data_IF_156545462564
#
_entry.id   IF_156545462564
#
_cell.length_a   1.000
_cell.length_b   1.000
_cell.length_c   1.000
_cell.angle_alpha   90.00
_cell.angle_beta   90.00
_cell.angle_gamma   90.00
#
_symmetry.space_group_name_H-M   'P 1'
#
loop_
_entity.id
_entity.type
_entity.pdbx_description
1 polymer ?
#
# COMPACT_ATOMS: atom_id res chain seq x y z
N UNK A 1 31.65 -9.17 32.23
CA UNK A 1 30.83 -7.87 32.35
C UNK A 1 29.06 -8.10 31.35
N UNK A 2 28.57 -9.43 32.23
CA UNK A 2 27.25 -9.29 30.70
C UNK A 2 26.11 -8.66 31.17
N UNK A 3 26.01 -7.56 30.49
CA UNK A 3 24.79 -6.37 30.21
C UNK A 3 23.35 -7.31 30.24
N UNK A 4 22.43 -7.80 31.39
CA UNK A 4 21.17 -8.36 31.52
C UNK A 4 20.07 -7.23 30.42
N UNK A 5 20.64 -7.48 29.16
CA UNK A 5 19.10 -7.19 28.40
C UNK A 5 17.59 -7.37 29.04
N UNK A 6 16.92 -6.69 29.67
CA UNK A 6 15.51 -6.99 30.09
C UNK A 6 14.43 -7.63 29.19
N UNK A 7 13.74 -8.67 29.27
CA UNK A 7 12.86 -9.12 28.50
C UNK A 7 11.83 -8.74 27.94
N UNK A 8 11.83 -7.16 29.02
CA UNK A 8 10.74 -6.40 28.67
C UNK A 8 10.89 -5.43 27.25
N UNK A 9 12.24 -5.57 27.11
CA UNK A 9 12.66 -4.99 26.12
C UNK A 9 12.79 -5.69 24.93
N UNK A 10 13.04 -7.00 24.73
CA UNK A 10 12.98 -7.62 23.54
C UNK A 10 11.01 -7.58 22.92
N UNK A 11 10.36 -7.59 24.01
CA UNK A 11 8.80 -7.78 23.97
C UNK A 11 8.46 -6.82 23.21
N UNK A 12 8.44 -5.39 23.83
CA UNK A 12 8.62 -3.87 23.54
C UNK A 12 8.96 -3.72 21.73
N UNK A 13 10.00 -4.53 21.62
CA UNK A 13 10.63 -4.57 20.06
C UNK A 13 9.67 -5.75 19.28
N UNK A 14 9.84 -6.41 19.92
CA UNK A 14 8.42 -7.15 19.04
C UNK A 14 7.10 -6.86 18.80
N UNK A 15 6.77 -6.05 19.54
CA UNK A 15 5.49 -5.50 19.66
C UNK A 15 4.97 -4.21 18.32
N UNK A 16 6.61 -3.32 18.71
CA UNK A 16 6.64 -2.31 17.61
C UNK A 16 6.93 -2.98 16.17
N UNK A 17 7.88 -3.99 15.64
CA UNK A 17 7.46 -4.56 14.84
C UNK A 17 6.15 -4.89 14.27
N UNK A 18 5.41 -5.69 15.12
CA UNK A 18 3.99 -6.69 14.87
C UNK A 18 3.32 -5.69 14.04
N UNK A 19 2.94 -4.41 14.45
CA UNK A 19 2.03 -3.37 14.33
C UNK A 19 2.29 -2.73 12.63
N UNK A 20 3.85 -2.99 12.38
CA UNK A 20 4.33 -2.14 11.07
C UNK A 20 3.81 -3.44 10.04
N UNK A 21 3.68 -4.61 10.60
CA UNK A 21 3.62 -5.64 9.57
C UNK A 21 2.03 -6.25 8.83
N UNK A 22 1.02 -5.42 9.32
CA UNK A 22 -0.29 -5.77 9.70
C UNK A 22 -1.02 -5.17 7.84
N UNK A 23 -0.05 -4.08 7.25
CA UNK A 23 -0.18 -3.73 5.81
C UNK A 23 0.33 -4.72 4.91
N UNK A 24 1.27 -5.49 5.57
CA UNK A 24 2.05 -6.69 4.26
C UNK A 24 1.25 -7.60 4.38
N UNK A 25 0.85 -8.30 5.54
CA UNK A 25 0.31 -9.55 5.48
C UNK A 25 -1.08 -9.41 4.59
N UNK A 26 -2.05 -8.56 4.75
CA UNK A 26 -3.18 -8.56 4.07
C UNK A 26 -3.45 -8.19 2.28
N UNK A 27 -1.83 -7.32 1.78
CA UNK A 27 -2.36 -6.92 0.47
C UNK A 27 -0.77 -7.28 -0.06
N UNK A 28 0.57 -7.61 0.72
CA UNK A 28 1.47 -8.20 0.08
C UNK A 28 2.09 -6.70 -0.79
N UNK A 29 1.70 -5.26 -0.22
CA UNK A 29 2.02 -4.01 -0.97
C UNK A 29 1.51 -3.33 1.18
N UNK A 30 3.34 -2.40 0.77
CA UNK A 30 3.15 -1.63 1.86
C UNK A 30 2.60 -0.37 1.81
N UNK A 31 1.82 0.41 0.25
CA UNK A 31 1.06 1.47 -0.34
C UNK A 31 -0.24 0.57 -0.46
N UNK A 32 -1.02 -0.15 0.41
CA UNK A 32 -2.01 -0.61 0.14
C UNK A 32 -2.68 -1.27 1.23
N UNK A 33 -4.01 -0.38 1.77
CA UNK A 33 -4.57 -0.61 2.96
C UNK A 33 -5.73 -1.44 2.63
N UNK A 34 -6.46 -2.72 3.00
CA UNK A 34 -7.11 -3.15 3.44
C UNK A 34 -8.52 -2.80 3.32
N UNK A 35 -9.49 -2.22 2.79
CA UNK A 35 -10.61 -1.36 3.16
C UNK A 35 -11.54 -1.19 2.22
N UNK A 36 -12.88 -1.21 2.39
CA UNK A 36 -13.72 -0.84 1.26
C UNK A 36 -13.54 -0.13 0.44
N UNK A 37 -13.72 0.05 -0.82
CA UNK A 37 -13.84 0.71 -2.33
C UNK A 37 -14.02 0.08 -3.27
N UNK A 38 -14.72 1.10 -4.26
CA UNK A 38 -14.95 1.16 -5.30
C UNK A 38 -13.76 0.13 -6.52
N UNK A 39 -12.90 0.02 -5.97
CA UNK A 39 -11.17 -0.66 -6.81
C UNK A 39 -10.84 0.24 -8.00
N UNK A 40 -10.42 1.30 -7.71
CA UNK A 40 -10.12 2.35 -8.96
C UNK A 40 -8.71 2.97 -8.49
N UNK A 41 -7.95 2.12 -8.01
CA UNK A 41 -6.51 2.47 -7.73
C UNK A 41 -5.44 2.89 -9.20
N UNK A 42 -5.69 2.16 -10.14
CA UNK A 42 -5.26 1.98 -11.11
C UNK A 42 -4.37 3.70 -11.71
N UNK A 43 -3.06 3.43 -12.23
CA UNK A 43 -2.86 4.56 -12.09
C UNK A 43 -3.52 5.83 -13.60
N UNK A 44 -4.07 5.18 -14.52
CA UNK A 44 -4.34 5.95 -15.34
C UNK A 44 -5.91 6.55 -15.19
N UNK A 45 -6.26 5.75 -14.23
CA UNK A 45 -7.61 6.43 -13.51
C UNK A 45 -7.83 7.19 -12.29
N UNK A 46 -6.64 7.41 -11.54
CA UNK A 46 -6.11 8.15 -10.52
C UNK A 46 -5.63 9.39 -10.97
N UNK A 47 -4.68 9.01 -12.27
CA UNK A 47 -4.23 10.42 -13.24
C UNK A 47 -5.27 11.33 -13.61
N UNK A 48 -6.69 10.45 -14.51
CA UNK A 48 -7.73 10.70 -15.05
C UNK A 48 -8.90 11.19 -14.33
N UNK A 49 -8.45 10.87 -12.70
CA UNK A 49 -9.84 11.41 -12.25
C UNK A 49 -11.31 10.53 -12.73
N UNK A 50 -10.76 9.44 -13.30
CA UNK A 50 -12.03 8.94 -14.51
C UNK A 50 -12.96 8.28 -13.21
N UNK A 51 -14.35 7.89 -13.26
CA UNK A 51 -15.60 7.95 -12.46
C UNK A 51 -15.62 6.40 -12.65
N UNK A 52 -15.22 5.91 -11.34
CA UNK A 52 -15.74 4.35 -11.24
C UNK A 52 -16.96 3.83 -10.72
N UNK A 53 -17.91 2.91 -11.48
CA UNK A 53 -18.70 2.40 -11.88
C UNK A 53 -18.44 1.27 -11.50
N UNK A 54 -17.63 0.99 -10.05
CA UNK A 54 -18.02 -0.39 -9.67
C UNK A 54 -18.57 -0.03 -8.17
N UNK A 55 -19.25 -1.83 -8.26
CA UNK A 55 -19.82 -2.13 -7.02
C UNK A 55 -18.88 -1.56 -5.98
N UNK A 56 -19.08 -1.16 -4.70
CA UNK A 56 -18.04 -1.01 -3.84
C UNK A 56 -17.57 -2.44 -2.84
N UNK A 57 -16.62 -2.68 -2.85
CA UNK A 57 -16.23 -3.95 -2.18
C UNK A 57 -14.64 -3.97 -1.10
N UNK A 58 -14.87 -5.14 -0.29
CA UNK A 58 -13.64 -5.10 0.67
C UNK A 58 -12.21 -5.42 -0.58
N UNK A 59 -11.32 -4.61 -0.66
CA UNK A 59 -9.77 -5.39 -0.89
C UNK A 59 -8.77 -4.63 -0.97
N UNK A 60 -7.85 -4.82 -1.16
CA UNK A 60 -6.43 -4.42 -1.26
C UNK A 60 -6.42 -2.94 -1.90
N UNK A 61 -6.38 -1.86 -1.97
CA UNK A 61 -6.40 -0.45 -1.94
C UNK A 61 -5.11 0.41 -2.36
N UNK A 62 -4.78 1.11 -3.08
CA UNK A 62 -3.32 1.57 -2.81
C UNK A 62 -4.32 3.13 -1.90
N UNK A 63 -2.99 3.40 -1.04
CA UNK A 63 -3.39 4.54 0.13
C UNK A 63 -3.08 5.73 -0.67
N UNK A 64 -3.21 7.05 -0.19
CA UNK A 64 -3.10 8.34 -0.87
C UNK A 64 -2.41 8.63 -1.39
N UNK A 65 -1.75 9.07 -2.60
CA UNK A 65 -0.44 9.24 -2.87
C UNK A 65 -0.35 8.71 -3.99
N UNK A 66 -0.42 7.21 -3.78
CA UNK A 66 -0.42 5.98 -4.60
C UNK A 66 -1.42 5.30 -5.67
N UNK A 67 -0.76 4.97 -6.69
CA UNK A 67 -1.70 4.19 -7.56
C UNK A 67 -0.96 3.46 -8.13
N UNK A 68 -2.42 2.06 -8.85
CA UNK A 68 -2.22 0.78 -9.31
C UNK A 68 -0.93 0.63 -10.58
N UNK A 69 0.38 0.14 -10.38
CA UNK A 69 1.15 0.43 -11.71
C UNK A 69 0.47 -1.42 -12.44
N UNK A 70 1.19 -1.37 -13.58
CA UNK A 70 1.13 -2.51 -14.23
C UNK A 70 1.75 -3.31 -14.24
N UNK A 71 2.26 -3.87 -13.18
CA UNK A 71 3.07 -4.94 -12.39
C UNK A 71 1.76 -5.31 -10.82
N UNK A 72 0.72 -4.44 -11.25
CA UNK A 72 0.15 -4.84 -10.12
C UNK A 72 0.06 -4.33 -8.19
N UNK A 73 1.62 -3.45 -8.45
CA UNK A 73 1.83 -2.70 -6.96
C UNK A 73 1.09 -1.71 -7.07
N UNK A 74 1.36 -1.14 -6.39
CA UNK A 74 1.20 0.27 -5.41
C UNK A 74 2.20 1.26 -5.91
N UNK A 75 2.89 2.16 -6.55
CA UNK A 75 3.64 2.96 -6.91
C UNK A 75 3.60 4.80 -6.67
N UNK A 76 3.94 5.30 -6.40
CA UNK A 76 3.73 6.42 -6.05
C UNK A 76 3.34 7.48 -7.52
N UNK A 77 1.92 8.11 -7.33
CA UNK A 77 1.54 9.02 -8.13
C UNK A 77 2.93 9.83 -9.07
N UNK A 78 3.93 10.23 -9.05
CA UNK A 78 5.15 10.40 -9.76
C UNK A 78 5.61 9.33 -10.92
N UNK A 79 5.85 8.07 -9.91
CA UNK A 79 6.10 7.00 -11.04
C UNK A 79 5.20 6.39 -11.87
N UNK A 80 4.04 7.19 -11.49
CA UNK A 80 2.31 6.69 -12.22
C UNK A 80 2.49 7.73 -13.74
N UNK A 81 3.05 8.66 -13.43
CA UNK A 81 3.19 9.77 -14.98
C UNK A 81 4.23 9.27 -15.49
N UNK A 82 5.33 8.32 -15.31
CA UNK A 82 6.64 8.08 -15.65
C UNK A 82 5.64 6.48 -16.41
N UNK A 83 4.70 5.72 -15.98
CA UNK A 83 4.49 4.85 -16.48
C UNK A 83 2.76 5.36 -17.37
N UNK A 84 2.35 6.20 -17.52
CA UNK A 84 1.41 6.65 -18.16
C UNK A 84 1.36 7.21 -19.26
N UNK A 85 3.00 7.93 -19.41
CA UNK A 85 3.13 8.27 -20.51
C UNK A 85 2.95 7.56 -21.42
N UNK A 86 2.59 7.96 -23.05
CA UNK A 86 2.78 7.19 -24.22
C UNK A 86 4.18 7.37 -23.99
N UNK A 87 4.66 6.10 -24.32
CA UNK A 87 6.02 5.47 -25.10
C UNK A 87 6.44 6.68 -26.82
N UNK A 88 6.71 7.42 -26.85
CA UNK A 88 7.31 8.24 -27.68
C UNK A 88 7.90 7.23 -28.36
#
# INVERSE_FOLDING_TARGET
>A
MASKLSPLIFLALFGLLAANLEGMIACGDFNASWRMNIGCDKCQQRLQNLPCALPPRRSCVCDDGFGRGRDGKCISMADCFQEGLPRR
#
